data_IF_639765443498
#
_entry.id   IF_639765443498
#
_cell.length_a   1.000
_cell.length_b   1.000
_cell.length_c   1.000
_cell.angle_alpha   90.00
_cell.angle_beta   90.00
_cell.angle_gamma   90.00
#
_symmetry.space_group_name_H-M   'P 1'
#
loop_
_entity.id
_entity.type
_entity.pdbx_description
1 polymer ?
#
# COMPACT_ATOMS: atom_id res chain seq x y z
N UNK A 1 27.37 10.40 18.85
CA UNK A 1 27.53 9.51 17.77
C UNK A 1 26.22 9.77 17.01
N UNK A 2 26.01 10.11 15.73
CA UNK A 2 24.93 9.85 15.13
C UNK A 2 24.32 8.18 15.18
N UNK A 3 22.87 8.20 15.32
CA UNK A 3 22.74 6.44 15.23
C UNK A 3 22.83 6.13 13.81
N UNK A 4 22.81 5.29 12.84
CA UNK A 4 23.28 4.66 11.53
C UNK A 4 21.33 4.38 11.43
N UNK A 5 21.05 5.19 10.33
CA UNK A 5 19.74 5.29 9.54
C UNK A 5 19.28 3.37 9.77
N UNK A 6 18.02 3.07 10.01
CA UNK A 6 17.57 2.11 10.17
C UNK A 6 17.83 1.61 8.55
N UNK A 7 18.22 0.28 8.23
CA UNK A 7 17.90 -0.52 7.19
C UNK A 7 16.78 -0.67 6.05
N UNK A 8 15.89 -0.14 6.61
CA UNK A 8 14.45 -0.21 5.72
C UNK A 8 14.18 1.66 5.64
N UNK A 9 15.10 2.12 5.63
CA UNK A 9 14.98 3.86 5.53
C UNK A 9 16.53 4.08 4.78
N UNK A 10 16.70 3.30 4.43
CA UNK A 10 18.45 3.41 3.00
C UNK A 10 17.80 3.72 2.03
N UNK A 11 16.44 2.74 1.65
CA UNK A 11 15.95 3.34 -0.24
C UNK A 11 15.33 4.56 -0.15
N UNK A 12 15.56 5.37 0.87
CA UNK A 12 14.42 6.59 0.22
C UNK A 12 15.20 8.16 0.51
N UNK A 13 16.58 8.25 0.79
CA UNK A 13 17.94 8.80 1.10
C UNK A 13 18.61 8.91 -0.10
N UNK A 14 18.77 10.48 -0.88
CA UNK A 14 19.52 10.71 -1.91
C UNK A 14 21.11 10.00 -1.92
N UNK A 15 21.79 10.02 -1.13
CA UNK A 15 23.47 9.50 -0.50
C UNK A 15 23.06 7.69 -1.14
N UNK A 16 22.50 7.37 -0.80
CA UNK A 16 22.04 5.65 -0.40
C UNK A 16 21.22 5.18 -1.26
N UNK A 17 20.50 6.15 -2.52
CA UNK A 17 19.87 5.87 -3.30
C UNK A 17 19.49 7.10 -4.76
N UNK A 18 20.65 7.65 -5.53
CA UNK A 18 20.63 8.42 -5.99
C UNK A 18 19.63 8.47 -7.27
N UNK A 19 19.10 7.76 -7.67
CA UNK A 19 18.43 7.40 -8.92
C UNK A 19 16.43 8.14 -8.58
N UNK A 20 15.93 8.65 -9.68
CA UNK A 20 14.72 9.24 -9.09
C UNK A 20 13.41 8.14 -8.92
N UNK A 21 12.77 8.79 -8.57
CA UNK A 21 11.47 7.63 -7.82
C UNK A 21 11.03 7.16 -9.30
N UNK A 22 10.84 5.66 -8.81
CA UNK A 22 10.36 4.63 -10.34
C UNK A 22 8.92 5.01 -11.02
N UNK A 23 7.73 5.70 -10.19
CA UNK A 23 6.64 5.91 -10.35
C UNK A 23 6.47 7.49 -11.20
N UNK A 24 7.49 8.52 -10.69
CA UNK A 24 7.24 9.86 -11.10
C UNK A 24 7.09 10.02 -12.51
N UNK A 25 6.46 10.98 -13.34
CA UNK A 25 6.04 11.40 -14.21
C UNK A 25 4.73 10.00 -14.93
N UNK A 26 4.78 8.50 -13.98
CA UNK A 26 3.68 8.39 -14.44
C UNK A 26 2.35 7.68 -13.43
N UNK A 27 2.54 7.47 -12.21
CA UNK A 27 1.82 7.60 -11.21
C UNK A 27 1.35 8.95 -10.54
N UNK A 28 2.77 9.82 -10.41
CA UNK A 28 1.95 11.48 -10.13
C UNK A 28 3.42 11.94 -10.77
N UNK A 29 2.76 13.48 -10.46
CA UNK A 29 3.89 14.56 -11.34
C UNK A 29 4.63 15.18 -10.43
N UNK A 30 5.67 16.10 -10.98
CA UNK A 30 6.92 16.79 -9.74
C UNK A 30 6.15 17.80 -8.51
N UNK A 31 4.80 18.21 -8.97
CA UNK A 31 4.12 18.19 -8.01
C UNK A 31 3.26 18.26 -7.07
N UNK A 32 3.28 16.65 -7.27
CA UNK A 32 2.91 15.77 -6.42
C UNK A 32 1.42 15.59 -6.72
N UNK A 33 1.10 15.63 -8.20
CA UNK A 33 -0.59 15.50 -8.50
C UNK A 33 -0.80 13.81 -9.03
N UNK A 34 -1.73 13.51 -8.83
CA UNK A 34 -1.88 11.92 -9.05
C UNK A 34 -2.16 11.78 -10.15
N UNK A 35 -1.75 11.23 -11.25
CA UNK A 35 -2.04 10.95 -12.97
C UNK A 35 -3.19 10.04 -12.98
N UNK A 36 -3.45 9.83 -14.25
CA UNK A 36 -4.37 8.83 -14.64
C UNK A 36 -3.79 7.42 -14.57
N UNK A 37 -4.09 6.65 -13.76
CA UNK A 37 -3.11 5.05 -14.08
C UNK A 37 -4.32 4.13 -13.43
N UNK A 38 -5.23 3.76 -14.16
CA UNK A 38 -6.36 2.92 -13.90
C UNK A 38 -6.33 1.83 -13.97
N UNK A 39 -6.74 0.79 -12.93
CA UNK A 39 -6.55 -0.50 -12.59
C UNK A 39 -7.69 -0.88 -11.39
N UNK A 40 -7.13 -2.09 -11.08
CA UNK A 40 -8.28 -2.70 -10.19
C UNK A 40 -7.30 -3.58 -9.01
N UNK A 41 -7.97 -3.95 -7.91
CA UNK A 41 -6.94 -4.33 -7.04
C UNK A 41 -7.58 -5.19 -5.87
N UNK A 42 -7.37 -6.18 -4.65
CA UNK A 42 -8.32 -6.22 -3.63
C UNK A 42 -7.51 -5.64 -2.32
N UNK A 43 -7.99 -5.10 -1.68
CA UNK A 43 -7.65 -4.11 -0.27
C UNK A 43 -8.73 -3.93 0.53
N UNK A 44 -7.83 -4.00 1.35
CA UNK A 44 -8.94 -3.32 2.78
C UNK A 44 -8.52 -2.22 3.50
N UNK A 45 -9.75 -0.98 3.53
CA UNK A 45 -9.92 0.05 3.65
C UNK A 45 -9.72 0.51 5.29
N UNK A 46 -9.22 1.00 5.92
CA UNK A 46 -9.65 1.49 6.99
C UNK A 46 -10.82 1.93 7.81
N UNK A 47 -11.20 1.78 8.69
CA UNK A 47 -12.30 1.53 9.39
C UNK A 47 -12.54 2.97 9.99
N UNK A 48 -13.58 3.68 9.16
CA UNK A 48 -13.60 4.99 9.29
C UNK A 48 -14.09 5.26 10.55
N UNK A 49 -13.67 6.38 11.24
CA UNK A 49 -14.07 7.44 12.82
C UNK A 49 -13.10 5.96 13.64
N UNK A 50 -12.60 5.29 13.29
CA UNK A 50 -12.33 4.32 14.63
C UNK A 50 -11.10 4.80 14.89
N UNK A 51 -10.76 4.20 16.46
CA UNK A 51 -9.42 4.84 17.21
C UNK A 51 -8.14 4.78 16.06
N UNK A 52 -8.00 3.69 15.49
CA UNK A 52 -6.79 3.00 14.89
C UNK A 52 -7.12 4.03 13.72
N UNK A 53 -7.88 4.57 12.67
CA UNK A 53 -7.43 4.98 12.04
C UNK A 53 -6.96 6.68 12.17
N UNK A 54 -7.60 7.23 13.64
CA UNK A 54 -7.42 8.26 14.18
C UNK A 54 -5.54 8.44 14.18
N UNK A 55 -5.47 7.33 14.75
CA UNK A 55 -3.51 7.17 14.89
C UNK A 55 -2.69 7.07 13.74
N UNK A 56 -3.36 6.51 12.81
CA UNK A 56 -2.35 6.20 11.02
C UNK A 56 -2.79 7.46 11.06
N UNK A 57 -3.63 8.39 10.87
CA UNK A 57 -4.40 9.98 10.67
C UNK A 57 -3.06 11.09 11.21
N UNK A 58 -2.85 10.61 12.69
CA UNK A 58 -2.09 11.30 13.16
C UNK A 58 -0.30 11.17 13.06
N UNK A 59 -0.39 9.97 12.56
CA UNK A 59 1.34 9.98 12.10
C UNK A 59 1.78 10.29 10.73
N UNK A 60 0.49 10.16 9.81
CA UNK A 60 0.86 11.29 8.38
C UNK A 60 0.66 12.58 8.55
N UNK A 61 -0.11 13.50 9.56
CA UNK A 61 0.18 14.83 9.81
C UNK A 61 1.27 15.08 10.25
N UNK A 62 1.90 14.06 11.06
CA UNK A 62 2.85 14.64 11.66
C UNK A 62 3.90 14.22 10.78
N UNK A 63 4.34 13.42 9.76
CA UNK A 63 5.13 13.59 8.30
C UNK A 63 4.66 14.15 7.45
N UNK A 64 3.35 15.00 7.74
CA UNK A 64 3.11 16.52 6.47
C UNK A 64 3.78 17.51 7.05
N UNK A 65 3.74 17.38 8.28
CA UNK A 65 4.69 18.97 8.87
C UNK A 65 6.48 19.00 9.22
N UNK A 66 6.78 17.76 8.20
CA UNK A 66 8.26 17.55 8.26
C UNK A 66 8.65 18.79 7.23
N UNK A 67 9.69 19.66 7.54
CA UNK A 67 10.07 20.55 6.77
C UNK A 67 10.17 20.42 4.72
N UNK A 68 10.32 19.00 4.97
CA UNK A 68 10.79 18.70 3.35
C UNK A 68 9.64 17.96 3.44
N UNK A 69 8.77 17.42 3.56
CA UNK A 69 7.61 17.15 3.02
C UNK A 69 6.89 17.31 1.70
N UNK A 70 7.32 18.65 1.00
CA UNK A 70 7.52 18.42 -0.25
C UNK A 70 8.02 17.56 -0.92
N UNK A 71 8.58 17.02 -0.50
CA UNK A 71 9.40 15.53 -1.12
C UNK A 71 8.14 14.40 -1.18
N UNK A 72 7.05 14.64 -0.59
CA UNK A 72 6.02 13.53 -0.61
C UNK A 72 4.97 13.71 -1.31
N UNK A 73 4.26 12.98 -2.34
CA UNK A 73 3.03 13.24 -2.92
C UNK A 73 2.17 12.27 -1.70
N UNK A 74 1.34 12.69 -1.00
CA UNK A 74 0.98 12.64 -0.13
C UNK A 74 -1.03 12.13 -0.89
N UNK A 75 -1.21 10.38 -0.40
CA UNK A 75 -2.74 10.17 -0.49
C UNK A 75 -4.02 11.24 0.01
N UNK A 76 -5.09 10.85 -0.47
CA UNK A 76 -6.28 11.16 0.18
C UNK A 76 -6.18 10.69 1.65
N UNK A 77 -6.96 11.21 2.75
CA UNK A 77 -7.16 10.29 3.95
C UNK A 77 -8.35 9.29 3.45
N UNK A 78 -8.99 9.24 2.68
CA UNK A 78 -10.53 8.50 2.09
C UNK A 78 -9.80 7.40 1.29
N UNK A 79 -8.64 7.43 0.88
CA UNK A 79 -7.96 6.16 0.34
C UNK A 79 -7.22 5.69 0.92
N UNK A 80 -6.88 5.72 1.98
CA UNK A 80 -5.64 5.17 3.01
C UNK A 80 -6.44 3.52 2.79
N UNK A 81 -5.35 2.51 2.37
CA UNK A 81 -5.85 1.10 2.51
C UNK A 81 -4.32 0.25 2.91
N UNK A 82 -4.75 -1.04 2.87
CA UNK A 82 -3.52 -2.36 2.95
C UNK A 82 -4.38 -2.44 1.90
N UNK A 83 -2.81 -2.79 0.85
CA UNK A 83 -2.95 -3.92 -0.88
C UNK A 83 -3.44 -5.36 0.27
N UNK A 84 -4.45 -6.08 -0.26
CA UNK A 84 -4.42 -7.44 0.20
C UNK A 84 -3.44 -8.52 -1.13
N UNK A 85 -4.22 -7.99 -2.14
CA UNK A 85 -3.35 -8.62 -3.49
C UNK A 85 -3.89 -7.74 -4.99
N UNK A 86 -2.57 -7.51 -5.24
CA UNK A 86 -2.37 -6.49 -6.21
C UNK A 86 -3.05 -6.99 -7.18
N UNK A 87 -4.22 -6.32 -8.28
CA UNK A 87 -4.65 -6.06 -9.66
C UNK A 87 -3.81 -6.28 -10.62
N UNK A 88 -5.07 -5.58 -11.62
CA UNK A 88 -3.63 -5.33 -13.36
C UNK A 88 -4.26 -3.75 -12.91
N UNK A 89 -3.02 -3.21 -13.44
CA UNK A 89 -2.97 -1.75 -13.64
C UNK A 89 -2.17 -1.27 -14.95
N UNK A 90 -2.76 0.13 -15.64
CA UNK A 90 -1.87 0.81 -16.75
C UNK A 90 -0.68 0.85 -16.44
N UNK A 91 -0.27 1.08 -17.54
CA UNK A 91 1.22 1.13 -17.83
C UNK A 91 2.29 -0.55 -17.03
N UNK A 92 1.63 -1.39 -16.48
CA UNK A 92 2.32 -2.53 -16.32
C UNK A 92 1.33 -3.78 -16.98
N UNK A 93 1.23 -3.76 -18.62
CA UNK A 93 0.35 -4.77 -18.92
C UNK A 93 1.69 -5.89 -19.74
N UNK A 94 1.90 -6.83 -18.91
CA UNK A 94 2.87 -7.78 -19.56
C UNK A 94 2.91 -8.88 -17.94
N UNK A 95 3.10 -10.34 -18.96
CA UNK A 95 3.14 -11.65 -18.06
C UNK A 95 3.38 -11.31 -16.48
N UNK A 96 3.22 -12.44 -15.97
CA UNK A 96 3.00 -12.03 -14.23
C UNK A 96 2.59 -10.91 -13.32
N UNK A 97 2.16 -10.20 -13.96
CA UNK A 97 1.19 -8.87 -13.63
C UNK A 97 -0.57 -8.96 -14.41
N UNK A 98 -0.26 -9.99 -15.10
CA UNK A 98 -1.45 -10.08 -15.89
C UNK A 98 -1.42 -11.47 -16.38
N UNK A 99 -2.98 -12.06 -16.54
CA UNK A 99 -3.43 -13.27 -16.62
C UNK A 99 -2.96 -13.89 -18.46
N UNK A 100 -2.50 -15.25 -18.15
CA UNK A 100 -1.91 -15.70 -19.70
C UNK A 100 -2.71 -16.13 -20.49
N UNK A 101 -4.18 -16.32 -19.74
CA UNK A 101 -5.30 -16.23 -21.18
C UNK A 101 -6.54 -15.18 -21.23
N UNK A 102 -5.95 -14.28 -21.34
CA UNK A 102 -6.25 -12.78 -21.84
C UNK A 102 -5.30 -11.90 -22.40
N UNK A 103 -5.23 -11.46 -23.68
CA UNK A 103 -4.82 -10.51 -24.31
C UNK A 103 -4.29 -9.06 -23.74
N UNK A 104 -2.99 -8.69 -24.01
CA UNK A 104 -2.71 -7.62 -22.86
C UNK A 104 -3.08 -6.70 -22.94
N UNK A 105 -3.82 -6.00 -23.96
CA UNK A 105 -4.51 -4.87 -24.63
C UNK A 105 -6.02 -4.58 -24.78
N UNK A 106 -6.60 -5.79 -23.96
CA UNK A 106 -7.81 -6.08 -23.36
C UNK A 106 -8.08 -4.37 -22.27
N UNK A 107 -9.14 -4.10 -22.33
CA UNK A 107 -9.24 -2.77 -21.53
C UNK A 107 -9.59 -3.14 -20.06
N UNK A 108 -8.83 -2.28 -19.26
CA UNK A 108 -9.14 -2.13 -18.34
C UNK A 108 -10.36 -2.19 -17.52
N UNK A 109 -11.53 -2.09 -17.85
CA UNK A 109 -12.76 -1.69 -17.99
C UNK A 109 -13.07 -3.68 -18.18
N UNK A 110 -12.79 -3.74 -19.28
CA UNK A 110 -13.35 -5.40 -19.63
C UNK A 110 -12.32 -6.30 -18.81
N UNK A 111 -11.23 -6.05 -18.31
CA UNK A 111 -10.65 -6.52 -17.43
C UNK A 111 -11.30 -6.84 -15.92
N UNK A 112 -11.49 -5.87 -15.47
CA UNK A 112 -12.72 -5.26 -14.22
C UNK A 112 -13.94 -6.09 -13.54
N UNK A 113 -14.47 -6.35 -15.40
CA UNK A 113 -15.65 -6.72 -15.93
C UNK A 113 -15.75 -8.46 -15.51
N UNK A 114 -14.51 -8.92 -16.29
CA UNK A 114 -14.42 -10.10 -16.34
C UNK A 114 -13.46 -10.97 -14.35
N UNK A 115 -13.02 -9.95 -13.92
CA UNK A 115 -12.70 -10.45 -12.47
C UNK A 115 -13.68 -9.82 -11.55
N UNK A 116 -14.70 -9.57 -11.82
CA UNK A 116 -15.83 -9.81 -10.67
C UNK A 116 -16.85 -10.98 -11.04
N UNK A 117 -16.53 -11.89 -12.33
CA UNK A 117 -17.09 -12.90 -12.67
C UNK A 117 -16.35 -13.61 -12.33
N UNK A 118 -14.88 -13.47 -11.79
CA UNK A 118 -13.98 -14.80 -11.56
C UNK A 118 -14.10 -14.60 -10.45
N UNK A 119 -14.18 -13.81 -9.37
CA UNK A 119 -14.13 -13.29 -7.93
C UNK A 119 -15.54 -13.76 -7.45
N UNK A 120 -16.24 -14.40 -8.48
CA UNK A 120 -17.81 -14.65 -7.41
C UNK A 120 -17.90 -16.18 -6.96
N UNK A 121 -18.12 -16.25 -5.87
CA UNK A 121 -17.70 -17.37 -5.50
C UNK A 121 -16.46 -18.03 -4.55
N UNK A 122 -15.63 -16.90 -4.61
CA UNK A 122 -14.11 -17.16 -4.30
C UNK A 122 -14.78 -17.20 -2.16
N UNK A 123 -14.14 -18.35 -1.61
CA UNK A 123 -14.55 -19.02 -0.95
C UNK A 123 -13.94 -17.59 0.67
N UNK A 124 -14.50 -17.75 1.81
CA UNK A 124 -14.00 -16.65 3.41
C UNK A 124 -12.88 -17.50 3.58
N UNK A 125 -11.60 -17.10 3.44
CA UNK A 125 -10.41 -17.55 4.13
C UNK A 125 -9.78 -17.13 5.64
N UNK A 126 -11.17 -16.33 5.98
CA UNK A 126 -11.10 -16.18 7.77
C UNK A 126 -10.63 -14.62 7.66
N UNK A 127 -11.48 -13.86 9.04
CA UNK A 127 -10.62 -12.88 9.42
C UNK A 127 -9.03 -12.82 9.94
N UNK A 128 -8.33 -11.65 9.94
CA UNK A 128 -6.82 -11.30 10.15
C UNK A 128 -7.23 -9.86 10.95
N UNK A 129 -6.39 -9.54 11.98
CA UNK A 129 -5.69 -8.69 12.15
C UNK A 129 -4.63 -8.22 12.24
N UNK A 130 -3.85 -7.29 11.92
CA UNK A 130 -2.62 -6.60 11.59
C UNK A 130 -2.10 -5.77 12.55
N UNK A 131 -0.64 -5.21 12.86
CA UNK A 131 -0.59 -4.22 13.55
C UNK A 131 0.98 -3.73 12.74
N UNK A 132 1.59 -2.61 12.79
CA UNK A 132 2.50 -1.85 12.45
C UNK A 132 3.93 -2.35 12.94
N UNK A 133 4.52 -2.36 12.16
CA UNK A 133 5.78 -3.57 12.41
C UNK A 133 7.49 -2.05 11.82
N UNK A 134 6.76 -1.04 11.15
CA UNK A 134 8.01 0.10 10.84
C UNK A 134 6.65 1.17 9.99
N UNK A 135 8.05 2.07 10.17
CA UNK A 135 6.94 3.99 9.50
C UNK A 135 8.33 4.09 8.81
N UNK A 136 8.03 4.41 7.74
CA UNK A 136 8.80 4.68 6.71
C UNK A 136 8.32 5.90 5.90
N UNK A 137 9.28 6.86 5.04
CA UNK A 137 9.04 7.82 4.02
C UNK A 137 7.27 7.38 3.52
N UNK A 138 6.97 6.52 3.10
CA UNK A 138 5.80 6.17 1.94
C UNK A 138 4.38 5.71 2.92
N UNK A 139 4.73 5.16 4.27
CA UNK A 139 3.72 5.36 5.16
C UNK A 139 4.06 3.86 6.15
N UNK A 140 3.15 3.25 6.26
CA UNK A 140 3.24 1.99 7.37
C UNK A 140 4.07 0.58 6.77
N UNK A 141 4.68 0.13 7.26
CA UNK A 141 4.68 -1.45 7.09
C UNK A 141 3.88 -2.22 8.39
N UNK A 142 3.19 -3.23 7.63
CA UNK A 142 2.68 -4.35 8.93
C UNK A 142 2.47 -5.60 8.15
N UNK A 143 1.97 -5.84 9.65
CA UNK A 143 2.18 -7.84 9.86
C UNK A 143 0.62 -8.11 10.43
N UNK A 144 0.58 -9.26 10.15
CA UNK A 144 -0.32 -10.38 11.22
C UNK A 144 -0.49 -10.27 12.61
N UNK A 145 -1.07 -9.17 13.56
CA UNK A 145 -0.40 -9.53 15.16
C UNK A 145 -0.29 -11.30 15.48
N UNK A 146 -0.57 -11.70 15.13
CA UNK A 146 -0.23 -13.53 15.11
C UNK A 146 0.15 -14.15 14.13
N UNK A 147 1.04 -15.06 14.17
CA UNK A 147 1.61 -16.27 12.75
C UNK A 147 0.29 -16.31 12.45
N UNK A 148 -0.90 -16.84 13.12
CA UNK A 148 -1.93 -17.05 12.66
C UNK A 148 -2.67 -15.97 11.72
N UNK A 149 -2.96 -14.96 12.11
CA UNK A 149 -3.48 -14.18 11.09
C UNK A 149 -2.14 -13.78 9.68
N UNK A 150 -1.34 -13.76 10.09
CA UNK A 150 0.10 -13.77 8.30
C UNK A 150 -0.23 -14.75 7.79
N UNK A 151 -0.86 -16.18 8.43
CA UNK A 151 -1.15 -17.27 7.72
C UNK A 151 -1.94 -16.87 6.69
N UNK A 152 -3.98 -16.32 7.53
CA UNK A 152 -4.65 -16.15 7.10
C UNK A 152 -4.05 -14.93 6.01
N UNK A 153 -3.79 -13.62 5.74
CA UNK A 153 -3.40 -12.72 4.97
C UNK A 153 -2.72 -13.67 3.57
N UNK A 154 -1.57 -14.70 3.66
CA UNK A 154 -1.04 -15.47 2.83
C UNK A 154 -2.25 -16.25 2.18
N UNK A 155 -3.08 -17.20 2.61
CA UNK A 155 -3.51 -17.64 2.44
C UNK A 155 -5.41 -16.89 1.28
N UNK A 156 -4.95 -15.89 1.85
CA UNK A 156 -5.73 -15.15 0.96
C UNK A 156 -5.28 -14.55 -0.29
N UNK A 157 -4.31 -14.54 -0.20
CA UNK A 157 -3.75 -14.20 -1.49
C UNK A 157 -3.22 -15.12 -2.55
N UNK A 158 -3.29 -16.38 -1.67
CA UNK A 158 -2.90 -17.52 -2.44
C UNK A 158 -4.69 -17.92 -3.43
N UNK A 159 -5.39 -17.82 -2.74
CA UNK A 159 -6.56 -17.76 -3.25
C UNK A 159 -6.65 -16.83 -4.36
N UNK A 160 -6.64 -15.83 -4.01
CA UNK A 160 -6.96 -14.25 -5.37
C UNK A 160 -5.97 -14.96 -6.42
N UNK A 161 -5.08 -15.75 -6.19
CA UNK A 161 -4.11 -15.85 -7.40
C UNK A 161 -4.52 -17.03 -8.52
N UNK A 162 -5.63 -17.86 -7.81
CA UNK A 162 -6.32 -18.59 -8.66
C UNK A 162 -7.37 -17.56 -9.52
N UNK A 163 -8.10 -16.95 -9.43
CA UNK A 163 -9.46 -16.09 -9.97
C UNK A 163 -8.77 -14.94 -10.83
N UNK A 164 -7.09 -14.21 -10.46
CA UNK A 164 -6.21 -13.52 -11.09
C UNK A 164 -6.08 -13.91 -12.34
N UNK A 165 -5.22 -15.53 -11.93
CA UNK A 165 -4.55 -16.04 -12.94
C UNK A 165 -3.17 -15.90 -13.35
N UNK A 166 -2.57 -15.29 -12.04
CA UNK A 166 -1.56 -15.08 -11.72
C UNK A 166 -0.68 -14.57 -10.71
N UNK A 167 0.58 -14.79 -10.04
CA UNK A 167 1.72 -14.68 -9.15
C UNK A 167 2.56 -13.31 -9.62
N UNK A 168 2.42 -12.71 -9.02
CA UNK A 168 3.61 -11.67 -9.18
C UNK A 168 4.75 -12.31 -8.63
N UNK A 169 6.07 -11.83 -8.94
CA UNK A 169 7.46 -12.31 -8.44
C UNK A 169 7.52 -12.43 -6.53
N UNK A 170 7.19 -11.53 -6.42
CA UNK A 170 7.11 -11.26 -4.80
C UNK A 170 6.11 -12.00 -4.02
N UNK A 171 5.36 -12.63 -4.95
CA UNK A 171 4.12 -13.29 -4.18
C UNK A 171 4.13 -13.58 -2.66
N UNK A 172 4.93 -14.44 -2.49
CA UNK A 172 5.37 -15.22 -1.19
C UNK A 172 5.79 -14.12 -0.19
N UNK A 173 7.30 -13.47 -0.15
CA UNK A 173 7.34 -12.38 0.13
C UNK A 173 7.29 -11.22 0.17
N UNK A 174 5.90 -11.36 0.10
CA UNK A 174 4.96 -9.59 -0.28
C UNK A 174 5.12 -8.86 1.11
N UNK A 175 5.30 -7.70 1.04
CA UNK A 175 5.49 -6.71 2.18
C UNK A 175 4.35 -6.26 2.10
N UNK A 176 3.13 -6.55 3.37
CA UNK A 176 2.46 -5.60 3.43
C UNK A 176 2.53 -4.37 4.35
N UNK A 177 1.48 -3.32 3.77
CA UNK A 177 1.95 -1.69 3.94
C UNK A 177 0.32 -0.79 3.79
N UNK A 178 0.52 -0.32 4.30
CA UNK A 178 -0.28 1.33 4.17
C UNK A 178 0.19 2.43 3.38
N UNK A 179 -0.01 2.66 2.11
CA UNK A 179 0.63 3.87 1.84
C UNK A 179 -0.11 4.95 1.67
N UNK A 180 0.90 6.22 2.65
CA UNK A 180 0.64 7.50 3.14
C UNK A 180 1.13 7.98 1.63
N UNK A 181 1.98 8.23 0.95
CA UNK A 181 2.43 8.98 0.09
C UNK A 181 3.30 8.39 -0.89
N UNK A 182 3.86 9.17 -1.76
CA UNK A 182 5.01 8.52 -2.59
C UNK A 182 6.24 9.62 -2.39
N UNK A 183 7.29 9.00 -2.73
CA UNK A 183 8.65 10.14 -3.37
C UNK A 183 8.55 10.63 -4.56
N UNK A 184 8.45 11.85 -5.01
CA UNK A 184 8.80 13.07 -5.85
C UNK A 184 9.85 13.46 -5.97
N UNK A 185 11.09 13.48 -4.80
CA UNK A 185 12.34 13.40 -5.10
C UNK A 185 12.90 12.89 -3.89
N UNK A 186 13.82 12.09 -3.82
CA UNK A 186 14.53 11.42 -2.44
C UNK A 186 14.78 12.15 -1.32
N UNK A 187 14.57 12.04 0.11
CA UNK A 187 14.34 12.86 1.32
C UNK A 187 16.46 12.91 1.16
N UNK A 188 16.49 14.57 1.97
CA UNK A 188 18.12 14.76 2.53
C UNK A 188 18.77 14.04 3.38
N UNK A 189 19.72 13.70 2.60
CA UNK A 189 20.25 13.03 4.29
C UNK A 189 20.72 13.66 5.43
N UNK A 190 20.94 14.87 5.07
CA UNK A 190 21.01 15.90 6.03
C UNK A 190 20.05 16.12 7.66
N UNK A 191 18.72 15.14 7.08
CA UNK A 191 17.82 15.76 7.47
C UNK A 191 17.18 14.09 7.88
N UNK A 192 17.86 12.88 7.48
CA UNK A 192 17.91 11.89 8.23
C UNK A 192 17.71 11.51 9.48
N UNK A 193 18.29 12.16 10.41
CA UNK A 193 18.50 11.73 11.72
C UNK A 193 17.34 12.20 12.54
N UNK A 194 16.32 13.71 11.91
CA UNK A 194 15.48 13.48 12.48
C UNK A 194 13.78 12.90 11.53
N UNK A 195 14.00 12.67 10.42
CA UNK A 195 13.09 11.47 10.24
C UNK A 195 12.59 10.22 10.97
N UNK A 196 13.64 9.81 10.69
CA UNK A 196 14.55 8.67 11.90
C UNK A 196 13.49 8.98 13.43
N UNK A 197 14.14 9.80 14.04
CA UNK A 197 13.58 10.13 15.21
C UNK A 197 11.55 10.38 14.96
N UNK A 198 11.20 10.88 14.03
CA UNK A 198 9.75 11.17 13.58
C UNK A 198 8.82 9.32 13.89
N UNK A 199 9.89 8.77 12.77
CA UNK A 199 9.09 7.48 12.93
C UNK A 199 9.54 6.20 13.66
N UNK A 200 10.75 6.86 14.78
CA UNK A 200 10.49 6.44 16.16
C UNK A 200 9.58 6.36 16.92
N UNK A 201 9.27 7.61 17.54
CA UNK A 201 8.09 8.23 18.19
C UNK A 201 6.93 7.84 17.66
N UNK A 202 6.38 7.39 15.99
CA UNK A 202 5.49 7.31 15.35
C UNK A 202 5.18 5.96 15.61
N UNK A 203 6.04 5.04 15.94
CA UNK A 203 5.95 3.77 15.45
C UNK A 203 5.60 3.28 17.35
N UNK A 204 6.07 3.99 18.14
CA UNK A 204 5.77 4.11 19.26
C UNK A 204 4.36 4.66 20.00
N UNK A 205 3.68 5.54 19.26
CA UNK A 205 2.46 6.33 19.48
C UNK A 205 1.56 5.10 18.94
N UNK A 206 1.55 4.40 17.41
CA UNK A 206 0.85 3.42 16.76
C UNK A 206 0.65 2.07 17.90
N UNK A 207 1.92 1.79 18.87
CA UNK A 207 2.18 0.48 19.63
C UNK A 207 1.05 0.70 20.87
N UNK A 208 1.23 2.04 20.97
CA UNK A 208 0.05 1.92 22.47
C UNK A 208 -1.11 2.74 22.11
N UNK A 209 -1.35 3.42 21.33
CA UNK A 209 -3.11 3.57 20.63
C UNK A 209 -3.46 3.23 19.62
N UNK A 210 -3.24 2.39 19.19
CA UNK A 210 -3.21 1.13 17.68
C UNK A 210 -2.15 -0.03 17.07
N UNK A 211 -2.76 -0.70 19.25
CA UNK A 211 -1.77 -2.03 18.45
C UNK A 211 -2.30 -3.42 17.64
N UNK A 212 -3.49 -3.11 17.27
CA UNK A 212 -4.11 -3.34 16.32
C UNK A 212 -4.87 -1.99 14.97
N UNK A 213 -4.66 -2.64 13.71
CA UNK A 213 -5.22 -1.35 12.60
C UNK A 213 -6.21 -1.67 12.26
N UNK A 214 -7.95 -1.27 12.97
CA UNK A 214 -8.96 -1.68 11.94
C UNK A 214 -9.23 -1.55 10.82
N UNK A 215 -8.99 -3.00 10.13
CA UNK A 215 -9.89 -3.29 8.45
C UNK A 215 -11.29 -3.80 8.03
N UNK A 216 -11.13 -2.95 7.14
CA UNK A 216 -12.81 -3.16 6.37
C UNK A 216 -12.22 -4.59 5.85
N UNK A 217 -13.31 -5.44 5.77
CA UNK A 217 -13.08 -6.62 4.74
C UNK A 217 -12.31 -6.39 3.79
N UNK A 218 -12.02 -7.28 3.16
CA UNK A 218 -11.26 -7.49 1.26
C UNK A 218 -12.31 -7.31 0.53
N UNK A 219 -12.05 -6.18 -0.50
CA UNK A 219 -13.27 -5.92 -1.25
C UNK A 219 -12.04 -5.57 -2.60
N UNK A 220 -12.78 -6.10 -3.87
CA UNK A 220 -12.48 -6.27 -5.20
C UNK A 220 -12.86 -4.61 -5.58
N UNK A 221 -11.62 -3.61 -5.89
CA UNK A 221 -12.07 -2.22 -6.27
C UNK A 221 -11.17 -1.71 -7.49
N UNK A 222 -12.17 -1.16 -8.42
CA UNK A 222 -11.50 -0.22 -9.40
C UNK A 222 -10.99 1.25 -8.96
N UNK A 223 -10.05 1.59 -9.35
CA UNK A 223 -9.48 2.87 -9.79
C UNK A 223 -8.95 3.46 -10.08
N UNK A 224 -9.57 5.26 -10.98
CA UNK A 224 -8.94 5.70 -11.90
C UNK A 224 -7.34 6.06 -11.58
N UNK A 225 -6.84 6.53 -10.45
CA UNK A 225 -5.33 7.09 -10.08
C UNK A 225 -5.48 6.62 -8.36
N UNK A 226 -4.15 7.03 -8.05
CA UNK A 226 -4.46 6.68 -5.85
C UNK A 226 -5.24 7.45 -4.84
N UNK A 227 -6.14 7.90 -6.05
CA UNK A 227 -7.06 9.21 -4.74
C UNK A 227 -8.29 8.24 -4.28
N UNK A 228 -8.79 7.73 -5.12
CA UNK A 228 -10.12 6.60 -4.59
C UNK A 228 -10.15 5.55 -5.42
N UNK A 229 -10.52 4.41 -4.42
CA UNK A 229 -10.68 3.11 -4.75
C UNK A 229 -11.86 2.87 -4.43
N UNK A 230 -12.65 2.33 -5.65
CA UNK A 230 -14.77 2.19 -5.49
C UNK A 230 -14.15 0.82 -5.26
N UNK A 231 -14.98 0.28 -3.70
CA UNK A 231 -15.55 -1.08 -3.72
C UNK A 231 -16.15 -1.66 -4.43
N UNK A 232 -16.38 -2.65 -5.43
CA UNK A 232 -17.10 -3.48 -6.27
C UNK A 232 -17.75 -4.30 -6.02
N UNK A 233 -16.85 -5.53 -4.87
CA UNK A 233 -17.34 -6.46 -4.48
C UNK A 233 -16.63 -6.83 -2.74
N UNK A 234 -16.90 -6.58 -1.95
CA UNK A 234 -16.62 -6.90 -0.47
C UNK A 234 -16.51 -8.53 -0.77
N UNK A 235 -15.38 -9.08 -0.27
CA UNK A 235 -14.97 -10.88 -0.29
C UNK A 235 -15.32 -11.07 1.32
N UNK A 236 -15.95 -12.04 1.60
CA UNK A 236 -16.26 -12.63 2.59
C UNK A 236 -17.31 -13.38 2.36
#
# INVERSE_FOLDING_TARGET
MAMPIKPSLAGFFAGSNPNPPVHLGTRYDTSGNFLIEPGNTVVCHLVNGSLSEAAVIEVRERMRAMPDADRLAFTPISSLHMTLFQGIIEYRRRLSYWPEDVPLDTSIDDMTRLYLERLNGVGDHGAFKVRVVDVVPTGLTVTGVSDQDERIMRAWRDALSVPFGYRHPDHDGYTFHITFAYLIRRLDDERASQWQQLFDDCLSLLARQAPVIELRPPAFCSFKDMKHFEELLVLG
#
